data_IF_213104203020
#
_entry.id   IF_213104203020
#
_cell.length_a   1.000
_cell.length_b   1.000
_cell.length_c   1.000
_cell.angle_alpha   90.00
_cell.angle_beta   90.00
_cell.angle_gamma   90.00
#
_symmetry.space_group_name_H-M   'P 1'
#
loop_
_entity.id
_entity.type
_entity.pdbx_description
1 polymer ?
#
# COMPACT_ATOMS: atom_id res chain seq x y z
N UNK A 1 6.49 0.23 5.14
CA UNK A 1 5.81 -0.65 4.85
C UNK A 1 5.68 -1.89 3.68
N UNK A 2 5.86 -1.06 2.56
CA UNK A 2 5.76 -1.55 1.21
C UNK A 2 6.78 -2.71 1.20
N UNK A 3 8.21 -2.44 1.91
CA UNK A 3 9.52 -2.95 1.56
C UNK A 3 9.25 -4.18 2.31
N UNK A 4 8.78 -4.35 3.65
CA UNK A 4 8.68 -5.60 4.15
C UNK A 4 7.78 -6.26 4.22
N UNK A 5 6.96 -6.08 3.14
CA UNK A 5 5.91 -6.96 2.87
C UNK A 5 6.71 -7.87 1.58
N UNK A 6 6.90 -6.55 0.93
CA UNK A 6 7.92 -7.46 -0.30
C UNK A 6 8.98 -8.22 -0.05
N UNK A 7 9.39 -7.69 1.00
CA UNK A 7 10.18 -9.29 1.94
C UNK A 7 9.82 -10.79 2.23
N UNK A 8 8.97 -10.11 2.68
CA UNK A 8 8.42 -11.26 3.43
C UNK A 8 7.27 -12.57 2.42
N UNK A 9 6.39 -11.72 1.30
CA UNK A 9 5.71 -12.75 0.57
C UNK A 9 6.92 -12.47 -1.22
N UNK A 10 7.83 -11.93 -1.13
CA UNK A 10 8.75 -11.90 -2.79
C UNK A 10 9.42 -13.38 -2.67
N UNK A 11 9.08 -14.02 -3.99
CA UNK A 11 9.76 -15.36 -4.42
C UNK A 11 11.25 -14.44 -4.26
N UNK A 12 12.28 -15.73 -4.63
CA UNK A 12 13.68 -15.58 -4.69
C UNK A 12 13.72 -14.41 -5.78
N UNK A 13 12.88 -14.11 -6.75
CA UNK A 13 13.50 -13.41 -7.68
C UNK A 13 12.70 -11.88 -7.47
N UNK A 14 11.81 -11.60 -6.52
CA UNK A 14 11.44 -10.34 -6.31
C UNK A 14 12.31 -9.96 -5.02
N UNK A 15 13.40 -9.98 -4.75
CA UNK A 15 14.38 -8.48 -4.38
C UNK A 15 14.11 -7.14 -5.09
N UNK A 16 13.70 -6.19 -3.83
CA UNK A 16 13.38 -5.15 -4.36
C UNK A 16 14.50 -4.45 -2.98
N UNK A 17 14.84 -3.29 -3.29
CA UNK A 17 15.91 -2.53 -2.05
C UNK A 17 14.80 -1.52 -1.84
N UNK A 18 15.46 -0.86 -0.54
CA UNK A 18 14.07 0.78 -0.46
C UNK A 18 14.59 1.46 -1.71
N UNK A 19 15.75 1.67 -1.84
CA UNK A 19 16.34 2.21 -2.95
C UNK A 19 15.43 2.44 -4.07
N UNK A 20 15.03 1.59 -4.64
CA UNK A 20 14.74 1.17 -5.77
C UNK A 20 13.05 1.64 -5.05
N UNK A 21 12.63 1.50 -4.26
CA UNK A 21 10.67 1.89 -3.73
C UNK A 21 10.91 3.67 -3.70
N UNK A 22 12.35 4.13 -3.75
CA UNK A 22 12.56 5.94 -3.51
C UNK A 22 12.59 6.23 -1.56
N UNK A 23 12.40 4.89 -1.02
CA UNK A 23 12.79 4.90 0.53
C UNK A 23 13.81 4.75 1.26
N UNK A 24 13.92 5.40 2.21
CA UNK A 24 15.24 5.39 3.43
C UNK A 24 14.78 4.18 4.49
N UNK A 25 15.71 4.20 5.42
CA UNK A 25 15.63 3.13 6.69
C UNK A 25 14.88 4.05 7.50
N UNK A 26 13.69 3.77 8.31
CA UNK A 26 13.45 4.16 9.29
C UNK A 26 14.05 4.46 10.83
N UNK A 27 14.58 5.99 10.96
CA UNK A 27 15.59 5.93 12.20
C UNK A 27 14.68 6.33 13.07
N UNK A 28 13.78 6.90 13.20
CA UNK A 28 13.28 7.43 14.23
C UNK A 28 12.07 6.88 14.72
N UNK A 29 11.73 6.51 16.21
CA UNK A 29 11.29 5.73 17.17
C UNK A 29 9.81 5.38 16.68
N UNK A 30 9.17 6.89 16.61
CA UNK A 30 7.85 7.04 16.48
C UNK A 30 7.67 5.80 14.69
N UNK A 31 8.23 6.95 13.80
CA UNK A 31 8.20 6.35 12.62
C UNK A 31 8.38 4.86 12.59
N UNK A 32 9.26 4.38 13.41
CA UNK A 32 9.54 2.65 13.65
C UNK A 32 8.31 1.43 14.52
N UNK A 33 7.45 2.46 15.21
CA UNK A 33 6.55 2.58 16.01
C UNK A 33 5.05 2.36 14.93
N UNK A 34 4.99 3.59 14.30
CA UNK A 34 4.04 3.29 13.30
C UNK A 34 3.92 2.24 12.19
N UNK A 35 5.40 2.33 11.66
CA UNK A 35 5.72 1.08 10.77
C UNK A 35 5.38 -0.43 11.24
N UNK A 36 5.73 -0.44 12.20
CA UNK A 36 5.37 -2.02 12.53
C UNK A 36 4.05 -2.21 12.91
N UNK A 37 3.18 -1.16 13.34
CA UNK A 37 1.83 -0.99 13.65
C UNK A 37 1.06 -1.25 12.15
N UNK A 38 1.83 -0.45 11.05
CA UNK A 38 1.22 -0.74 9.58
C UNK A 38 1.70 -2.36 9.18
N UNK A 39 2.46 -2.71 9.98
CA UNK A 39 2.70 -4.29 9.49
C UNK A 39 2.00 -5.09 10.26
N UNK A 40 0.98 -5.15 11.44
CA UNK A 40 0.57 -6.03 12.34
C UNK A 40 -1.01 -5.61 11.65
N UNK A 41 -1.47 -4.51 11.12
CA UNK A 41 -2.81 -4.72 10.48
C UNK A 41 -2.64 -5.26 9.11
N UNK A 42 -1.45 -4.77 8.11
CA UNK A 42 -0.95 -6.18 7.26
C UNK A 42 -1.38 -7.37 7.19
N UNK A 43 -1.04 -7.82 8.05
CA UNK A 43 -0.72 -9.32 8.30
C UNK A 43 -2.15 -10.10 9.46
N UNK A 44 -3.12 -8.78 9.44
CA UNK A 44 -4.49 -9.07 9.96
C UNK A 44 -5.19 -9.04 8.52
N UNK A 45 -5.17 -8.17 7.89
CA UNK A 45 -5.46 -8.26 6.07
C UNK A 45 -4.99 -9.10 5.46
N UNK A 46 -4.07 -9.89 5.65
CA UNK A 46 -4.01 -11.33 5.32
C UNK A 46 -4.38 -11.76 4.89
N UNK A 47 -5.11 -12.42 6.66
CA UNK A 47 -5.90 -13.74 7.49
C UNK A 47 -7.58 -13.11 6.30
N UNK A 48 -7.32 -12.33 5.76
CA UNK A 48 -8.93 -11.99 5.12
C UNK A 48 -9.16 -12.76 3.53
N UNK A 49 -9.74 -13.80 3.80
CA UNK A 49 -10.02 -15.19 2.67
C UNK A 49 -10.45 -14.18 1.36
N UNK A 50 -11.22 -13.37 1.51
CA UNK A 50 -11.95 -12.27 0.39
C UNK A 50 -10.80 -11.07 -0.16
N UNK A 51 -9.97 -10.46 0.54
CA UNK A 51 -9.26 -9.78 0.25
C UNK A 51 -8.03 -10.62 -0.25
N UNK A 52 -7.64 -11.62 -0.36
CA UNK A 52 -6.85 -12.57 -0.56
C UNK A 52 -7.82 -12.72 -2.07
N UNK A 53 -8.50 -13.69 -2.41
CA UNK A 53 -8.80 -13.66 -3.49
C UNK A 53 -9.24 -12.43 -4.84
N UNK A 54 -9.61 -11.49 -3.98
CA UNK A 54 -9.60 -9.97 -5.09
C UNK A 54 -8.05 -9.77 -5.44
N UNK A 55 -7.15 -10.45 -5.06
CA UNK A 55 -5.80 -9.48 -5.10
C UNK A 55 -5.05 -10.77 -5.74
N UNK A 56 -5.30 -12.22 -5.24
CA UNK A 56 -4.70 -13.08 -6.47
C UNK A 56 -5.50 -13.00 -7.50
N UNK A 57 -6.30 -12.52 -7.88
CA UNK A 57 -6.94 -12.50 -9.11
C UNK A 57 -6.17 -11.91 -10.67
N UNK A 58 -5.83 -13.05 -11.27
CA UNK A 58 -5.39 -13.14 -12.56
C UNK A 58 -5.77 -11.59 -13.14
N UNK A 59 -6.85 -11.40 -13.35
CA UNK A 59 -7.62 -9.46 -14.20
C UNK A 59 -6.67 -9.08 -13.57
N UNK A 60 -6.46 -9.00 -12.34
CA UNK A 60 -5.86 -7.87 -11.30
C UNK A 60 -4.80 -7.44 -12.21
N UNK A 61 -4.50 -6.08 -13.08
CA UNK A 61 -3.24 -5.38 -13.39
C UNK A 61 -3.09 -4.05 -12.47
N UNK A 62 -2.11 -4.14 -12.15
CA UNK A 62 -1.22 -2.77 -11.72
C UNK A 62 -1.46 -1.61 -12.23
N UNK A 63 -2.61 -1.26 -12.80
CA UNK A 63 -2.87 0.38 -14.00
C UNK A 63 -3.38 1.33 -12.07
N UNK A 64 -3.35 2.70 -13.34
CA UNK A 64 -3.45 3.48 -11.94
C UNK A 64 -5.13 3.32 -12.10
N UNK A 65 -5.75 3.03 -13.57
CA UNK A 65 -7.54 2.80 -13.53
C UNK A 65 -8.07 2.18 -11.85
N UNK A 66 -7.38 0.92 -12.76
CA UNK A 66 -7.41 -0.12 -11.32
C UNK A 66 -7.43 0.46 -9.69
N UNK A 67 -5.83 1.04 -9.58
CA UNK A 67 -6.08 1.50 -8.76
C UNK A 67 -6.89 2.84 -8.41
N UNK A 68 -7.30 4.00 -8.73
CA UNK A 68 -8.24 4.58 -8.60
C UNK A 68 -9.75 4.22 -8.09
N UNK A 69 -10.07 3.49 -9.16
CA UNK A 69 -11.43 2.33 -8.40
C UNK A 69 -11.45 2.25 -7.29
N UNK A 70 -10.65 1.35 -7.26
CA UNK A 70 -10.19 0.97 -5.47
C UNK A 70 -10.62 1.99 -4.40
N UNK A 71 -9.27 2.79 -4.98
CA UNK A 71 -9.43 3.53 -3.71
C UNK A 71 -10.89 4.87 -3.46
N UNK A 72 -11.38 4.84 -4.60
CA UNK A 72 -12.48 5.95 -4.64
C UNK A 72 -13.76 4.80 -3.73
N UNK A 73 -13.66 3.54 -3.89
CA UNK A 73 -14.68 2.68 -3.30
C UNK A 73 -14.30 2.48 -2.14
N UNK A 74 -12.82 2.42 -1.66
CA UNK A 74 -12.22 2.21 0.22
C UNK A 74 -13.20 3.87 0.46
N UNK A 75 -13.59 4.99 -0.08
CA UNK A 75 -14.03 6.09 0.37
C UNK A 75 -15.27 6.92 -0.28
N UNK A 76 -16.25 5.63 -0.77
CA UNK A 76 -16.99 6.10 -1.35
C UNK A 76 -18.50 6.54 -0.58
N UNK A 77 -18.51 6.56 0.46
CA UNK A 77 -19.70 7.33 1.40
C UNK A 77 -19.22 8.19 2.09
N UNK A 78 -17.87 8.35 1.92
CA UNK A 78 -17.49 9.72 2.65
C UNK A 78 -16.44 9.48 4.09
N UNK A 79 -16.60 8.51 4.56
CA UNK A 79 -16.55 7.99 5.69
C UNK A 79 -14.84 8.02 6.02
N UNK A 80 -14.24 8.50 6.64
CA UNK A 80 -12.82 8.16 7.20
C UNK A 80 -12.45 7.79 8.23
N UNK A 81 -11.47 6.66 8.46
CA UNK A 81 -10.72 6.26 9.38
C UNK A 81 -9.44 5.37 9.24
N UNK A 82 -8.65 5.50 9.84
CA UNK A 82 -7.52 4.49 10.16
C UNK A 82 -7.29 3.33 9.36
N UNK A 83 -8.60 2.46 9.40
CA UNK A 83 -8.62 1.03 8.66
C UNK A 83 -8.44 1.18 7.56
N UNK A 84 -9.63 2.25 6.69
CA UNK A 84 -9.46 2.63 5.63
C UNK A 84 -8.32 2.94 4.90
N UNK A 85 -7.92 4.15 5.64
CA UNK A 85 -6.48 4.72 5.40
C UNK A 85 -5.49 3.36 4.99
N UNK A 86 -5.38 2.43 6.32
CA UNK A 86 -4.54 1.17 5.95
C UNK A 86 -5.07 0.54 4.82
N UNK A 87 -6.13 0.11 4.42
CA UNK A 87 -6.46 -0.78 3.35
C UNK A 87 -6.62 -0.33 1.94
N UNK A 88 -6.13 1.04 2.11
CA UNK A 88 -5.14 2.05 0.87
C UNK A 88 -3.85 1.38 0.75
N UNK A 89 -3.20 1.82 1.65
CA UNK A 89 -1.50 1.54 1.64
C UNK A 89 -1.16 -0.33 1.53
N UNK A 90 -2.41 -1.21 1.75
CA UNK A 90 -2.72 -2.28 1.38
C UNK A 90 -2.31 -2.73 0.34
N UNK A 91 -3.45 -2.07 -0.01
CA UNK A 91 -3.82 -2.37 -1.42
C UNK A 91 -2.85 -1.67 -3.10
N UNK A 92 -1.79 -0.96 -2.49
CA UNK A 92 -1.02 -0.20 -3.14
C UNK A 92 0.22 -1.08 -3.10
N UNK A 93 0.23 -1.69 -2.19
CA UNK A 93 1.13 -2.52 -1.95
C UNK A 93 1.26 -3.78 -2.25
N UNK A 94 0.32 -4.52 -2.52
CA UNK A 94 -0.14 -5.48 -3.73
C UNK A 94 -0.05 -5.08 -4.69
N UNK A 95 -0.73 -4.16 -5.14
CA UNK A 95 -0.09 -3.77 -6.89
C UNK A 95 1.60 -3.80 -6.80
N UNK A 96 2.11 -2.88 -6.51
CA UNK A 96 4.04 -3.31 -6.40
C UNK A 96 4.06 -4.59 -6.27
N UNK A 97 3.62 -5.97 -5.36
CA UNK A 97 3.81 -7.42 -5.63
C UNK A 97 4.04 -7.59 -6.80
N UNK A 98 2.42 -7.50 -7.50
CA UNK A 98 1.77 -7.43 -8.42
C UNK A 98 2.88 -7.25 -9.91
N UNK A 99 3.35 -6.25 -9.63
CA UNK A 99 4.23 -5.63 -10.66
C UNK A 99 5.56 -6.45 -10.78
N UNK A 100 6.00 -6.34 -9.32
CA UNK A 100 7.23 -7.21 -9.77
C UNK A 100 6.77 -8.82 -10.14
N UNK A 101 6.00 -9.26 -9.27
CA UNK A 101 5.70 -10.57 -10.07
C UNK A 101 5.95 -10.57 -12.13
N UNK A 102 4.97 -9.68 -12.43
CA UNK A 102 5.09 -9.36 -13.62
C UNK A 102 5.82 -9.19 -14.07
N UNK A 103 7.23 -8.61 -13.47
CA UNK A 103 8.55 -7.99 -13.99
C UNK A 103 8.23 -6.74 -14.60
N UNK A 104 7.49 -5.87 -14.11
CA UNK A 104 7.46 -4.85 -14.93
C UNK A 104 7.97 -3.68 -13.76
N UNK A 105 8.86 -3.63 -13.05
CA UNK A 105 9.27 -3.02 -11.97
C UNK A 105 9.67 -1.55 -12.26
N UNK A 106 9.22 -0.96 -13.31
CA UNK A 106 9.45 0.34 -13.72
C UNK A 106 8.18 1.20 -13.05
N UNK A 107 6.60 0.95 -12.79
CA UNK A 107 5.52 1.32 -12.61
C UNK A 107 5.42 1.54 -11.31
N UNK A 108 6.39 0.48 -10.50
CA UNK A 108 6.76 0.31 -8.88
C UNK A 108 6.81 2.11 -8.36
N UNK A 109 7.16 2.81 -8.63
CA UNK A 109 7.77 4.64 -8.14
C UNK A 109 6.24 4.76 -8.56
N UNK A 110 5.75 4.97 -9.69
CA UNK A 110 4.15 5.48 -10.15
C UNK A 110 3.13 4.59 -9.45
N UNK A 111 3.06 3.43 -9.37
CA UNK A 111 1.90 3.29 -7.70
C UNK A 111 2.25 4.15 -6.64
N UNK A 112 3.73 3.92 -6.14
CA UNK A 112 4.12 5.25 -5.00
C UNK A 112 3.13 6.46 -5.24
N UNK A 113 3.76 6.83 -6.01
CA UNK A 113 2.91 8.15 -6.84
C UNK A 113 1.63 8.82 -6.54
N UNK A 114 0.62 7.78 -7.50
CA UNK A 114 -1.01 7.71 -7.24
C UNK A 114 -1.24 7.13 -5.87
N UNK A 115 -0.55 6.73 -4.89
CA UNK A 115 -1.28 6.99 -3.46
C UNK A 115 -0.94 7.61 -2.69
N UNK A 116 0.62 8.48 -2.95
CA UNK A 116 0.49 10.11 -2.11
C UNK A 116 -0.40 11.00 -2.87
N UNK A 117 -0.31 10.93 -3.98
CA UNK A 117 -1.28 12.07 -5.07
C UNK A 117 -2.95 11.66 -4.13
N UNK A 118 -3.38 10.34 -3.93
CA UNK A 118 -4.67 10.65 -3.44
C UNK A 118 -4.84 10.93 -2.06
N UNK A 119 -3.76 10.25 -1.35
CA UNK A 119 -3.83 10.46 -0.25
C UNK A 119 -3.68 12.14 0.27
N UNK A 120 -2.75 12.83 -0.56
CA UNK A 120 -3.03 14.33 -0.64
C UNK A 120 -4.22 15.19 -1.05
N UNK A 121 -4.67 14.56 -1.92
CA UNK A 121 -6.03 15.21 -2.46
C UNK A 121 -7.34 14.93 -1.97
N UNK A 122 -7.09 13.53 -1.31
CA UNK A 122 -8.60 13.62 -0.92
C UNK A 122 -8.21 12.75 1.38
N UNK A 123 -7.11 12.50 1.56
CA UNK A 123 -7.52 11.96 2.87
C UNK A 123 -6.82 12.72 3.71
N UNK A 124 -5.68 13.73 3.16
CA UNK A 124 -4.99 14.64 4.19
C UNK A 124 -4.90 15.76 5.04
N UNK A 125 -6.37 16.03 4.18
CA UNK A 125 -6.80 16.89 5.62
C UNK A 125 -7.91 16.35 6.79
N UNK A 126 -8.22 14.98 6.67
CA UNK A 126 -8.47 14.05 8.38
C UNK A 126 -7.47 13.97 8.68
N UNK A 127 -6.51 13.48 8.04
CA UNK A 127 -5.29 13.31 8.77
C UNK A 127 -4.81 14.61 9.36
N UNK A 128 -4.85 15.29 9.14
CA UNK A 128 -4.35 16.67 10.08
C UNK A 128 -5.75 16.72 11.10
N UNK A 129 -6.88 16.60 10.69
CA UNK A 129 -7.83 16.79 12.10
C UNK A 129 -7.65 15.75 13.37
N UNK A 130 -6.76 14.56 12.82
CA UNK A 130 -6.34 13.47 13.82
C UNK A 130 -5.04 13.90 14.49
N UNK A 131 -4.54 15.17 14.33
CA UNK A 131 -3.22 15.63 14.86
C UNK A 131 -2.17 14.84 14.17
N UNK A 132 -2.13 14.23 12.45
CA UNK A 132 -1.36 13.28 11.83
C UNK A 132 -0.91 12.56 12.20
N UNK A 133 0.39 11.33 11.72
CA UNK A 133 -0.22 9.84 11.94
C UNK A 133 0.44 9.66 13.25
#
# INVERSE_FOLDING_TARGET
>A
FVYERVRRYGDSEAEVTRSQLGGVELCDPNHKRLGQCLQQIGDELDGNVQLQSMVNDPALQPTQEVFMKVAREIFSDGKFNWGRVVALFYFACRLVIKAITNKIRDIIRTIISWTMSYIQEHVINWIREQGGW
#
